data_IF_339464445907
#
_entry.id   IF_339464445907
#
_cell.length_a   1.000
_cell.length_b   1.000
_cell.length_c   1.000
_cell.angle_alpha   90.00
_cell.angle_beta   90.00
_cell.angle_gamma   90.00
#
_symmetry.space_group_name_H-M   'P 1'
#
loop_
_entity.id
_entity.type
_entity.pdbx_description
1 polymer ?
#
# COMPACT_ATOMS: atom_id res chain seq x y z
N UNK A 1 19.67 11.07 13.28
CA UNK A 1 18.28 10.64 14.16
C UNK A 1 17.64 9.43 13.24
N UNK A 2 17.84 8.78 14.37
CA UNK A 2 17.43 7.09 14.01
C UNK A 2 16.38 6.58 13.96
N UNK A 3 15.42 5.25 14.09
CA UNK A 3 14.22 4.60 14.31
C UNK A 3 13.23 5.99 15.25
N UNK A 4 12.15 5.99 15.11
CA UNK A 4 11.13 5.85 16.07
C UNK A 4 10.30 5.14 16.24
N UNK A 5 9.80 4.05 17.16
CA UNK A 5 9.12 3.27 17.26
C UNK A 5 8.19 3.96 18.18
N UNK A 6 6.91 3.60 17.90
CA UNK A 6 5.51 4.23 18.29
C UNK A 6 4.86 3.03 19.01
N UNK A 7 4.28 2.91 20.13
CA UNK A 7 3.48 2.04 20.98
C UNK A 7 1.82 1.40 20.08
N UNK A 8 1.49 0.25 20.50
CA UNK A 8 0.11 0.58 19.78
C UNK A 8 -0.62 1.68 19.43
N UNK A 9 -1.23 2.12 18.43
CA UNK A 9 -1.89 3.07 18.18
C UNK A 9 -3.35 2.39 18.01
N UNK A 10 -4.69 2.80 18.59
CA UNK A 10 -5.94 2.30 18.40
C UNK A 10 -6.44 2.64 16.95
N UNK A 11 -7.42 1.78 16.70
CA UNK A 11 -7.49 1.35 15.29
C UNK A 11 -8.39 2.82 14.31
N UNK A 12 -9.07 3.91 15.47
CA UNK A 12 -9.81 4.73 15.27
C UNK A 12 -8.87 5.83 15.06
N UNK A 13 -8.05 6.22 15.55
CA UNK A 13 -6.36 6.93 15.00
C UNK A 13 -5.56 6.54 13.70
N UNK A 14 -5.69 5.70 13.57
CA UNK A 14 -4.52 5.00 12.79
C UNK A 14 -4.57 6.27 11.32
N UNK A 15 -5.73 6.57 10.83
CA UNK A 15 -5.64 7.57 9.83
C UNK A 15 -5.73 8.88 10.22
N UNK A 16 -5.24 9.25 11.42
CA UNK A 16 -4.83 10.55 11.80
C UNK A 16 -3.54 10.37 12.46
N UNK A 17 -3.12 9.50 12.86
CA UNK A 17 -1.62 9.68 12.88
C UNK A 17 -0.83 9.15 11.22
N UNK A 18 -1.32 8.53 10.44
CA UNK A 18 -0.85 8.14 9.09
C UNK A 18 -0.31 9.95 8.70
N UNK A 19 -1.57 10.67 8.81
CA UNK A 19 -1.59 12.22 8.18
C UNK A 19 -0.28 13.21 8.29
N UNK A 20 0.20 12.67 9.55
CA UNK A 20 1.57 13.14 10.07
C UNK A 20 2.66 13.21 9.23
N UNK A 21 2.93 12.25 8.71
CA UNK A 21 3.79 11.62 7.81
C UNK A 21 3.66 12.16 6.14
N UNK A 22 4.77 12.49 5.72
CA UNK A 22 5.03 13.22 4.30
C UNK A 22 4.81 12.03 3.26
N UNK A 23 5.77 10.39 3.54
CA UNK A 23 5.62 9.80 2.44
C UNK A 23 5.78 8.63 3.78
N UNK A 24 4.26 7.61 3.01
CA UNK A 24 4.29 5.96 3.70
C UNK A 24 5.26 4.73 3.05
N UNK A 25 5.59 4.19 3.92
CA UNK A 25 6.78 3.21 3.21
C UNK A 25 5.65 1.88 3.62
N UNK A 26 6.06 0.56 2.16
CA UNK A 26 5.59 -0.60 1.86
C UNK A 26 6.54 -1.10 1.24
N UNK A 27 6.93 -2.29 1.65
CA UNK A 27 8.38 -3.40 1.89
C UNK A 27 7.69 -4.64 2.32
N UNK A 28 8.81 -5.38 1.81
CA UNK A 28 9.10 -6.65 2.71
C UNK A 28 10.80 -6.67 2.78
N UNK A 29 10.73 -6.92 4.04
CA UNK A 29 12.19 -7.67 4.22
C UNK A 29 12.53 -8.97 3.42
N UNK A 30 13.37 -8.59 2.61
CA UNK A 30 14.26 -9.96 1.91
C UNK A 30 15.42 -10.22 2.05
N UNK A 31 16.05 -9.24 2.80
CA UNK A 31 17.33 -10.02 3.30
C UNK A 31 17.31 -11.20 5.07
N UNK A 32 18.30 -12.07 4.39
CA UNK A 32 17.91 -13.37 4.98
C UNK A 32 17.08 -13.94 5.05
N UNK A 33 15.63 -13.75 4.57
CA UNK A 33 14.13 -14.09 4.13
C UNK A 33 14.59 -15.32 3.46
N UNK A 34 14.13 -16.35 3.83
CA UNK A 34 13.21 -17.80 2.91
C UNK A 34 12.92 -17.06 1.82
N UNK A 35 13.22 -17.67 0.49
CA UNK A 35 12.79 -16.70 -0.66
C UNK A 35 10.97 -17.32 -0.89
N UNK A 36 10.36 -18.27 0.02
CA UNK A 36 8.81 -18.85 -0.03
C UNK A 36 8.18 -18.40 0.23
N UNK A 37 8.73 -17.05 1.54
CA UNK A 37 7.73 -16.60 2.61
C UNK A 37 8.23 -15.12 1.67
N UNK A 38 9.14 -14.53 0.99
CA UNK A 38 9.05 -12.96 0.39
C UNK A 38 8.15 -13.67 -0.94
N UNK A 39 8.22 -14.54 -1.94
CA UNK A 39 7.07 -15.00 -2.92
C UNK A 39 5.65 -14.98 -2.55
N UNK A 40 5.35 -15.10 -1.15
CA UNK A 40 4.02 -15.26 -0.65
C UNK A 40 4.01 -13.86 -0.54
N UNK A 41 4.46 -13.06 0.50
CA UNK A 41 4.13 -11.99 0.53
C UNK A 41 3.79 -11.14 -0.95
N UNK A 42 4.17 -11.25 -1.57
CA UNK A 42 4.93 -10.98 -2.93
C UNK A 42 3.63 -10.76 -4.13
N UNK A 43 2.92 -12.29 -3.71
CA UNK A 43 1.40 -11.91 -4.21
C UNK A 43 0.32 -11.11 -3.01
N UNK A 44 0.64 -10.70 -2.41
CA UNK A 44 -0.39 -10.36 -1.69
C UNK A 44 -0.56 -8.73 -1.97
N UNK A 45 -1.67 -7.98 -1.50
CA UNK A 45 -2.36 -6.96 -1.43
C UNK A 45 -2.10 -6.15 -0.14
N UNK A 46 -1.59 -5.67 0.65
CA UNK A 46 -1.28 -5.60 1.59
C UNK A 46 -2.50 -4.23 1.92
N UNK A 47 -3.16 -4.31 3.03
CA UNK A 47 -4.52 -3.21 2.98
C UNK A 47 -3.77 -1.41 3.26
N UNK A 48 -2.48 -1.87 3.96
CA UNK A 48 -1.47 -0.37 4.31
C UNK A 48 -1.13 0.13 3.20
N UNK A 49 -1.08 -0.58 1.99
CA UNK A 49 -1.01 0.22 0.41
C UNK A 49 -2.16 1.33 0.17
N UNK A 50 -3.28 0.80 0.43
CA UNK A 50 -4.49 1.84 0.09
C UNK A 50 -4.76 2.64 1.56
N UNK A 51 -4.57 2.57 2.96
CA UNK A 51 -4.38 3.16 3.96
C UNK A 51 -3.73 4.65 4.11
N UNK A 52 -2.29 4.45 3.60
CA UNK A 52 -1.27 5.90 3.04
C UNK A 52 -2.27 6.63 1.60
N UNK A 53 -2.84 6.01 0.79
CA UNK A 53 -3.56 6.56 -0.31
C UNK A 53 -4.96 7.41 0.13
N UNK A 54 -5.46 6.48 0.96
CA UNK A 54 -6.83 7.33 1.26
C UNK A 54 -6.23 8.52 2.08
N UNK A 55 -5.46 8.47 3.16
CA UNK A 55 -5.43 9.94 4.00
C UNK A 55 -4.76 10.83 3.08
N UNK A 56 -4.50 10.23 1.35
CA UNK A 56 -3.18 11.60 0.83
C UNK A 56 -1.58 11.46 0.90
N UNK A 57 -1.05 10.80 1.39
CA UNK A 57 0.12 10.54 1.43
C UNK A 57 0.89 9.33 0.45
N UNK A 58 1.34 10.25 -0.16
CA UNK A 58 2.48 8.99 -1.10
C UNK A 58 3.00 8.02 -0.80
N UNK A 59 3.45 6.94 -1.77
CA UNK A 59 3.68 5.49 -1.03
C UNK A 59 5.43 5.70 -1.29
N UNK A 60 6.17 5.53 -0.73
CA UNK A 60 7.54 4.86 -1.54
C UNK A 60 7.62 3.56 -1.19
N UNK A 61 8.00 2.60 -2.36
CA UNK A 61 8.06 0.97 -1.96
C UNK A 61 9.12 0.39 -2.42
N UNK A 62 9.38 -0.80 -1.93
CA UNK A 62 10.46 -1.99 -2.26
C UNK A 62 9.96 -3.06 -2.50
N UNK A 63 10.35 -3.58 -3.52
CA UNK A 63 10.47 -5.32 -4.32
C UNK A 63 8.33 -5.58 -3.30
N UNK A 64 7.98 -4.55 -4.09
CA UNK A 64 6.40 -5.24 -3.78
C UNK A 64 5.53 -6.43 -4.51
N UNK A 65 5.79 -6.91 -5.31
CA UNK A 65 5.62 -7.90 -6.32
C UNK A 65 4.05 -7.60 -6.73
N UNK A 66 2.84 -8.02 -7.03
CA UNK A 66 2.14 -7.94 -7.55
C UNK A 66 0.96 -6.56 -7.20
N UNK A 67 1.08 -5.93 -5.98
CA UNK A 67 1.19 -4.71 -5.45
C UNK A 67 1.61 -3.80 -6.00
N UNK A 68 2.45 -3.52 -6.62
CA UNK A 68 3.02 -2.62 -7.25
C UNK A 68 2.28 -2.26 -8.36
N UNK A 69 1.09 -3.44 -9.12
CA UNK A 69 0.13 -2.63 -10.10
C UNK A 69 -0.79 -1.69 -9.64
N UNK A 70 -0.82 -1.67 -7.96
CA UNK A 70 -1.77 -0.73 -7.49
C UNK A 70 -1.12 0.43 -7.13
N UNK A 71 -0.18 0.37 -6.30
CA UNK A 71 0.42 1.34 -5.56
C UNK A 71 1.75 2.40 -6.69
N UNK A 72 1.38 1.90 -7.62
CA UNK A 72 2.42 2.60 -8.78
C UNK A 72 1.61 4.25 -9.25
N UNK A 73 -0.25 4.08 -8.67
CA UNK A 73 -0.55 4.87 -9.06
C UNK A 73 -0.75 5.87 -8.29
N UNK A 74 -0.20 5.95 -7.19
CA UNK A 74 -0.19 6.69 -5.91
C UNK A 74 1.00 7.18 -5.03
N UNK A 75 2.29 6.63 -5.43
CA UNK A 75 3.40 6.31 -5.46
C UNK A 75 4.60 6.00 -6.30
N UNK A 76 6.20 5.68 -5.38
CA UNK A 76 7.35 5.49 -6.52
C UNK A 76 7.66 4.10 -6.14
N UNK A 77 7.50 3.19 -7.00
CA UNK A 77 8.29 1.80 -6.54
C UNK A 77 9.38 1.31 -6.97
N UNK A 78 10.13 1.09 -6.02
CA UNK A 78 11.55 0.75 -6.02
C UNK A 78 11.76 -1.00 -5.91
N UNK A 79 12.61 -1.25 -7.04
CA UNK A 79 12.99 -2.63 -7.45
C UNK A 79 14.10 -3.10 -6.35
N UNK A 80 15.32 -1.76 -6.45
CA UNK A 80 16.53 -2.04 -5.86
C UNK A 80 16.59 -1.81 -4.59
N UNK A 81 17.73 -1.49 -3.71
CA UNK A 81 17.95 -0.67 -2.69
C UNK A 81 18.39 0.71 -2.39
N UNK A 82 19.12 0.35 -3.86
CA UNK A 82 20.13 1.65 -4.25
C UNK A 82 18.62 2.47 -4.72
N UNK A 83 17.76 2.78 -5.09
CA UNK A 83 16.92 3.44 -5.64
C UNK A 83 15.71 4.15 -4.38
N UNK A 84 16.17 3.61 -3.34
CA UNK A 84 15.25 4.06 -1.99
C UNK A 84 15.42 5.62 -1.60
N UNK A 85 16.58 5.88 -1.96
CA UNK A 85 16.86 7.66 -1.24
C UNK A 85 16.35 8.29 -2.36
N UNK A 86 16.25 8.19 -3.70
CA UNK A 86 15.92 8.94 -4.64
C UNK A 86 14.30 8.54 -4.53
N UNK A 87 14.21 7.42 -4.63
CA UNK A 87 12.33 6.98 -5.02
C UNK A 87 11.99 7.83 -3.67
N UNK A 88 12.54 7.91 -2.71
CA UNK A 88 11.91 8.97 -1.58
C UNK A 88 11.74 10.41 -2.02
N UNK A 89 12.64 10.79 -2.04
CA UNK A 89 12.63 12.31 -2.83
C UNK A 89 11.70 12.51 -3.60
N UNK A 90 11.28 11.64 -4.65
CA UNK A 90 10.52 11.38 -5.57
C UNK A 90 8.80 11.62 -5.69
N UNK A 91 8.63 10.55 -4.48
CA UNK A 91 7.36 9.92 -3.52
C UNK A 91 7.12 11.51 -2.89
N UNK A 92 8.03 11.80 -1.97
CA UNK A 92 7.32 13.32 -1.21
C UNK A 92 7.18 14.19 -1.77
N UNK A 93 7.04 14.47 -2.76
CA UNK A 93 6.55 15.45 -4.41
C UNK A 93 5.30 15.14 -4.87
N UNK A 94 5.00 14.18 -4.67
CA UNK A 94 4.08 13.47 -5.50
C UNK A 94 2.50 14.39 -4.64
N UNK A 95 1.47 14.65 -5.83
CA UNK A 95 0.34 14.96 -5.45
C UNK A 95 -0.62 14.25 -5.80
N UNK A 96 -1.41 13.58 -4.83
CA UNK A 96 -2.45 12.68 -4.57
C UNK A 96 -3.84 13.64 -4.72
N UNK A 97 -4.69 14.66 -5.12
CA UNK A 97 -5.54 15.41 -5.09
C UNK A 97 -5.93 14.98 -6.30
N UNK A 98 -5.83 14.52 -7.63
CA UNK A 98 -5.94 13.88 -8.84
C UNK A 98 -6.81 12.40 -8.66
N UNK A 99 -5.78 11.39 -7.44
CA UNK A 99 -6.08 9.96 -6.93
C UNK A 99 -8.03 9.94 -7.12
N UNK A 100 -8.63 9.21 -8.24
CA UNK A 100 -9.78 8.73 -7.75
C UNK A 100 -9.93 7.82 -6.58
N UNK A 101 -10.00 8.06 -5.39
CA UNK A 101 -9.92 6.97 -4.36
C UNK A 101 -11.50 5.93 -4.41
N UNK A 102 -12.24 7.05 -5.01
CA UNK A 102 -13.60 6.46 -5.21
C UNK A 102 -13.70 4.99 -5.66
N UNK A 103 -13.01 4.70 -6.62
CA UNK A 103 -12.62 3.29 -7.61
C UNK A 103 -12.07 2.12 -6.76
N UNK A 104 -11.99 2.71 -5.10
CA UNK A 104 -11.36 1.18 -4.20
C UNK A 104 -12.58 0.96 -3.56
N UNK A 105 -13.45 1.76 -3.15
CA UNK A 105 -14.59 1.78 -2.55
C UNK A 105 -15.28 0.25 -2.51
N UNK A 106 -15.21 -0.95 -1.69
CA UNK A 106 -16.16 -1.87 -1.83
C UNK A 106 -17.72 -1.86 -2.59
N UNK A 107 -18.42 -0.39 -2.41
CA UNK A 107 -19.75 -0.04 -3.12
C UNK A 107 -19.59 0.11 -4.75
N UNK A 108 -18.46 0.15 -4.94
CA UNK A 108 -18.02 0.28 -6.73
C UNK A 108 -18.33 -1.39 -6.99
N UNK A 109 -18.04 -2.36 -6.01
CA UNK A 109 -18.07 -4.06 -6.31
C UNK A 109 -18.97 -4.71 -5.82
N UNK A 110 -20.38 -4.36 -5.40
CA UNK A 110 -21.20 -4.63 -4.34
C UNK A 110 -21.74 -5.73 -5.68
N UNK A 111 -22.10 -4.99 -6.69
CA UNK A 111 -22.84 -5.64 -8.01
C UNK A 111 -22.12 -7.11 -8.39
N UNK A 112 -21.03 -6.85 -9.03
CA UNK A 112 -20.15 -7.76 -9.04
C UNK A 112 -19.52 -8.76 -8.06
N UNK A 113 -19.67 -8.69 -6.87
CA UNK A 113 -19.77 -9.44 -5.58
C UNK A 113 -20.99 -10.19 -5.67
N UNK A 114 -22.02 -9.93 -5.34
CA UNK A 114 -23.60 -10.22 -5.43
C UNK A 114 -23.92 -11.43 -6.71
N UNK A 115 -23.25 -10.83 -8.18
CA UNK A 115 -23.48 -11.85 -9.22
C UNK A 115 -22.55 -13.04 -8.68
N UNK A 116 -21.15 -12.86 -7.93
CA UNK A 116 -20.22 -14.15 -7.62
C UNK A 116 -20.80 -14.96 -6.21
N UNK A 117 -21.71 -14.33 -5.52
CA UNK A 117 -22.16 -15.32 -4.82
C UNK A 117 -23.47 -15.52 -5.47
N UNK A 118 -24.27 -15.38 -6.02
CA UNK A 118 -25.18 -15.64 -6.64
C UNK A 118 -24.67 -17.10 -7.85
N UNK A 119 -23.81 -16.94 -8.46
CA UNK A 119 -23.07 -18.23 -9.21
C UNK A 119 -22.83 -19.51 -7.99
N UNK A 120 -21.85 -19.21 -7.10
CA UNK A 120 -21.24 -20.15 -6.55
C UNK A 120 -22.25 -20.80 -5.44
N UNK A 121 -23.49 -20.06 -5.24
CA UNK A 121 -24.45 -20.86 -4.65
C UNK A 121 -25.25 -21.07 -5.39
N UNK A 122 -25.49 -21.04 -6.82
CA UNK A 122 -26.76 -21.79 -7.76
C UNK A 122 -26.07 -23.03 -8.07
N UNK A 123 -24.70 -23.54 -7.56
CA UNK A 123 -23.97 -24.71 -8.00
C UNK A 123 -24.39 -25.77 -6.79
#
# INVERSE_FOLDING_TARGET
KGMITHGKIKHEDIFQELTKYKVGFLGYNDEEARPIHVNYAKMCVPNKAFDYMAVGVPSLSYNLGYSERYVKNWGVCCQKKEELVEGYYKAKELDLTKIDKEKYLLDKYKKTLNAIYELAFSL
#
